data_IF_466037310484
#
_entry.id   IF_466037310484
#
_cell.length_a   1.000
_cell.length_b   1.000
_cell.length_c   1.000
_cell.angle_alpha   90.00
_cell.angle_beta   90.00
_cell.angle_gamma   90.00
#
_symmetry.space_group_name_H-M   'P 1'
#
loop_
_entity.id
_entity.type
_entity.pdbx_description
1 polymer ?
#
# COMPACT_ATOMS: atom_id res chain seq x y z
N UNK A 1 12.98 -15.78 11.38
CA UNK A 1 12.69 -14.34 10.95
C UNK A 1 10.80 -14.87 11.56
N UNK A 2 10.68 -13.49 12.48
CA UNK A 2 9.36 -13.12 12.99
C UNK A 2 8.39 -12.64 11.99
N UNK A 3 8.30 -12.65 10.57
CA UNK A 3 7.91 -12.04 9.75
C UNK A 3 6.68 -12.03 8.43
N UNK A 4 7.04 -13.60 8.84
CA UNK A 4 6.42 -14.73 7.54
C UNK A 4 5.04 -14.27 7.65
N UNK A 5 4.24 -14.31 8.51
CA UNK A 5 2.44 -14.56 8.41
C UNK A 5 1.97 -13.19 8.53
N UNK A 6 2.80 -12.09 8.54
CA UNK A 6 1.52 -10.97 8.84
C UNK A 6 1.01 -10.09 7.41
N UNK A 7 0.70 -10.98 6.14
CA UNK A 7 0.60 -10.69 4.92
C UNK A 7 -0.87 -11.08 4.53
N UNK A 8 -1.93 -11.68 5.11
CA UNK A 8 -2.83 -11.23 5.03
C UNK A 8 -3.80 -10.04 5.36
N UNK A 9 -3.47 -9.05 4.81
CA UNK A 9 -3.33 -8.00 5.02
C UNK A 9 -5.13 -7.55 4.34
N UNK A 10 -5.78 -8.03 3.51
CA UNK A 10 -6.44 -7.85 3.21
C UNK A 10 -8.31 -7.63 3.67
N UNK A 11 -8.18 -8.91 4.71
CA UNK A 11 -9.07 -8.70 5.50
C UNK A 11 -8.88 -8.24 6.78
N UNK A 12 -7.94 -7.62 7.51
CA UNK A 12 -7.36 -6.88 8.66
C UNK A 12 -7.81 -5.35 7.89
N UNK A 13 -6.98 -5.01 6.77
CA UNK A 13 -7.28 -3.61 6.54
C UNK A 13 -8.92 -3.59 6.33
N UNK A 14 -9.22 -4.35 5.64
CA UNK A 14 -10.98 -4.24 5.56
C UNK A 14 -11.75 -3.82 7.05
N UNK A 15 -11.29 -4.56 7.64
CA UNK A 15 -11.61 -4.43 9.11
C UNK A 15 -11.48 -2.77 9.89
N UNK A 16 -10.53 -2.94 9.64
CA UNK A 16 -9.44 -1.11 9.90
C UNK A 16 -10.45 -0.14 9.33
N UNK A 17 -10.60 -0.61 8.01
CA UNK A 17 -11.28 0.43 7.37
C UNK A 17 -12.66 0.49 8.07
N UNK A 18 -13.29 -0.01 8.24
CA UNK A 18 -14.85 -0.61 8.96
C UNK A 18 -14.76 0.12 10.03
N UNK A 19 -13.96 -0.23 10.96
CA UNK A 19 -13.35 1.05 12.29
C UNK A 19 -13.82 2.46 11.63
N UNK A 20 -12.17 2.52 11.21
CA UNK A 20 -12.13 4.36 11.12
C UNK A 20 -13.49 4.79 10.12
N UNK A 21 -14.07 4.21 9.21
CA UNK A 21 -15.95 4.75 9.03
C UNK A 21 -16.90 4.86 10.27
N UNK A 22 -16.33 4.37 11.27
CA UNK A 22 -17.76 3.65 12.35
C UNK A 22 -17.46 5.10 13.21
N UNK A 23 -15.76 5.48 13.15
CA UNK A 23 -15.61 6.51 13.94
C UNK A 23 -15.64 7.72 13.45
N UNK A 24 -15.33 8.03 12.16
CA UNK A 24 -16.09 9.09 11.39
C UNK A 24 -17.40 9.67 11.17
N UNK A 25 -17.84 8.31 11.05
CA UNK A 25 -19.90 8.55 11.76
C UNK A 25 -20.15 9.06 12.65
N UNK A 26 -19.66 8.71 13.82
CA UNK A 26 -19.32 9.05 14.69
C UNK A 26 -19.14 10.68 15.51
N UNK A 27 -18.16 10.86 14.77
CA UNK A 27 -17.65 12.75 14.57
C UNK A 27 -18.36 13.34 14.10
N UNK A 28 -19.01 12.94 12.94
CA UNK A 28 -19.89 13.91 11.59
C UNK A 28 -21.10 13.62 12.59
N UNK A 29 -21.70 13.20 13.52
CA UNK A 29 -22.72 13.13 14.51
C UNK A 29 -23.63 12.36 13.37
N UNK A 30 -23.33 11.50 12.51
CA UNK A 30 -24.18 11.12 11.56
C UNK A 30 -25.31 9.81 12.29
N UNK A 31 -26.87 9.47 12.56
CA UNK A 31 -27.53 8.95 12.40
C UNK A 31 -28.53 8.38 11.49
N UNK A 32 -29.16 7.25 12.15
CA UNK A 32 -30.11 7.04 10.89
C UNK A 32 -31.49 8.31 11.05
N UNK A 33 -31.91 8.79 10.47
CA UNK A 33 -32.26 8.03 8.85
C UNK A 33 -31.01 8.32 7.91
N UNK A 34 -30.34 8.99 8.25
CA UNK A 34 -28.90 9.77 7.45
C UNK A 34 -27.98 8.63 6.88
N UNK A 35 -28.76 8.83 5.39
CA UNK A 35 -27.89 7.50 4.16
C UNK A 35 -26.86 8.27 3.88
N UNK A 36 -25.29 8.69 4.34
CA UNK A 36 -24.55 8.97 4.18
C UNK A 36 -23.53 7.83 3.13
N UNK A 37 -23.16 7.48 2.11
CA UNK A 37 -22.15 6.82 1.31
C UNK A 37 -20.69 6.92 1.62
N UNK A 38 -20.01 5.85 1.54
CA UNK A 38 -18.77 5.47 2.08
C UNK A 38 -17.81 6.44 1.40
N UNK A 39 -17.93 7.01 -0.09
CA UNK A 39 -17.46 7.50 -0.63
C UNK A 39 -17.35 9.70 -0.29
N UNK A 40 -19.12 9.49 0.00
CA UNK A 40 -18.93 10.77 0.39
C UNK A 40 -18.97 11.26 2.03
N UNK A 41 -18.57 9.99 2.58
CA UNK A 41 -18.33 10.44 4.30
C UNK A 41 -16.16 10.56 3.71
N UNK A 42 -15.83 10.22 2.80
CA UNK A 42 -14.73 10.51 2.83
C UNK A 42 -14.22 11.78 2.28
N UNK A 43 -14.98 12.17 1.52
CA UNK A 43 -14.73 13.48 0.54
C UNK A 43 -14.92 14.46 1.41
N UNK A 44 -16.36 14.28 2.51
CA UNK A 44 -15.97 15.37 3.28
C UNK A 44 -14.87 15.62 4.47
N UNK A 45 -14.72 14.83 4.88
CA UNK A 45 -13.44 14.35 5.46
C UNK A 45 -11.97 14.72 5.36
N UNK A 46 -11.86 14.76 4.02
CA UNK A 46 -10.73 14.37 2.99
C UNK A 46 -9.34 13.18 4.21
N UNK A 47 -10.49 12.30 3.94
CA UNK A 47 -9.98 11.19 4.92
C UNK A 47 -9.57 10.13 3.14
N UNK A 48 -8.35 9.64 3.29
CA UNK A 48 -8.44 8.58 2.34
C UNK A 48 -8.55 7.11 2.93
N UNK A 49 -8.60 6.29 2.06
CA UNK A 49 -9.06 4.80 2.70
C UNK A 49 -7.69 4.44 3.23
N UNK A 50 -7.81 3.60 3.80
CA UNK A 50 -6.89 2.75 5.09
C UNK A 50 -5.62 1.66 4.15
N UNK A 51 -6.38 1.02 3.35
CA UNK A 51 -5.30 0.53 2.10
C UNK A 51 -4.66 1.56 0.97
N UNK A 52 -4.92 2.85 0.75
CA UNK A 52 -3.88 4.41 0.09
C UNK A 52 -3.37 4.35 0.45
N UNK A 53 -3.78 4.65 2.30
CA UNK A 53 -2.36 5.06 3.09
C UNK A 53 -1.30 4.32 3.27
N UNK A 54 -1.59 2.87 4.06
CA UNK A 54 -0.77 1.64 3.82
C UNK A 54 0.19 1.19 2.50
N UNK A 55 -0.67 1.53 1.02
CA UNK A 55 0.40 2.00 0.51
C UNK A 55 1.10 2.62 0.19
N UNK A 56 0.56 3.81 0.17
CA UNK A 56 1.87 5.05 0.40
C UNK A 56 2.63 4.91 1.31
N UNK A 57 2.25 4.63 2.60
CA UNK A 57 3.85 4.61 3.58
C UNK A 57 4.86 2.88 3.12
N UNK A 58 3.99 2.00 2.49
CA UNK A 58 5.20 1.06 1.99
C UNK A 58 5.73 1.52 0.84
N UNK A 59 5.40 2.55 0.02
CA UNK A 59 6.24 2.74 -1.05
C UNK A 59 7.29 3.48 -0.43
N UNK A 60 6.68 5.14 0.52
CA UNK A 60 7.52 5.60 1.05
C UNK A 60 9.10 4.79 1.77
N UNK A 61 8.26 3.48 2.35
CA UNK A 61 9.80 2.73 2.94
C UNK A 61 10.49 2.19 2.21
N UNK A 62 10.01 1.58 1.03
CA UNK A 62 10.61 1.13 -0.26
C UNK A 62 11.95 2.02 -1.05
N UNK A 63 11.23 3.24 -0.95
CA UNK A 63 11.85 4.12 -1.75
C UNK A 63 13.03 4.56 -0.46
N UNK A 64 12.72 4.72 0.96
CA UNK A 64 14.33 4.39 1.68
C UNK A 64 15.07 3.76 1.72
N UNK A 65 14.80 2.39 1.32
CA UNK A 65 15.18 1.58 1.42
C UNK A 65 16.19 1.36 0.29
N UNK A 66 15.09 0.97 -1.14
CA UNK A 66 16.23 1.54 -2.65
C UNK A 66 17.05 2.75 -2.42
N UNK A 67 17.11 3.80 -1.58
CA UNK A 67 18.26 4.83 -2.04
C UNK A 67 19.20 4.46 -0.69
N UNK A 68 19.31 3.15 -0.04
CA UNK A 68 20.42 2.50 0.52
C UNK A 68 21.75 2.35 -0.22
N UNK A 69 22.48 2.17 0.13
CA UNK A 69 23.99 1.51 -0.17
C UNK A 69 23.22 -0.11 -0.56
N UNK A 70 24.22 -0.02 -2.04
CA UNK A 70 24.17 -1.37 -2.45
C UNK A 70 24.50 -2.66 -1.25
N UNK A 71 25.33 -2.61 -0.20
CA UNK A 71 25.63 -3.19 0.29
C UNK A 71 24.95 -3.52 1.86
N UNK A 72 23.61 -2.88 1.84
CA UNK A 72 22.93 -2.72 3.13
C UNK A 72 22.15 -4.02 2.59
N UNK A 73 22.08 -4.50 4.19
CA UNK A 73 21.17 -5.92 4.55
C UNK A 73 20.23 -5.18 4.40
N UNK A 74 19.57 -4.82 4.59
CA UNK A 74 17.82 -3.98 4.33
C UNK A 74 17.85 -4.25 2.87
N UNK A 75 18.52 -3.83 2.12
CA UNK A 75 18.15 -3.46 0.45
C UNK A 75 18.37 -4.79 -0.16
N UNK A 76 19.27 -5.10 0.45
CA UNK A 76 19.26 -7.26 -0.74
C UNK A 76 17.87 -7.88 0.01
N UNK A 77 17.73 -7.64 1.00
CA UNK A 77 16.69 -8.49 1.91
C UNK A 77 15.19 -8.28 1.00
N UNK A 78 15.07 -6.81 0.26
CA UNK A 78 14.61 -6.36 -0.40
C UNK A 78 13.79 -6.77 -1.63
N UNK A 79 15.27 -7.43 -3.08
CA UNK A 79 15.21 -8.27 -3.53
C UNK A 79 15.61 -9.37 -3.57
N UNK A 80 15.61 -10.09 -2.52
CA UNK A 80 15.90 -11.30 -1.99
C UNK A 80 15.04 -12.17 -2.44
N UNK A 81 15.46 -13.63 -3.49
CA UNK A 81 14.25 -14.68 -4.00
C UNK A 81 15.32 -15.83 -2.66
N UNK A 82 14.47 -16.11 -1.73
CA UNK A 82 14.95 -17.33 -1.49
C UNK A 82 14.73 -18.58 -2.49
N UNK A 83 15.45 -19.64 -2.82
CA UNK A 83 15.52 -20.83 -3.32
C UNK A 83 14.74 -21.63 -2.60
N UNK A 84 14.25 -22.58 -3.12
CA UNK A 84 13.14 -23.38 -2.38
C UNK A 84 11.92 -23.48 -2.63
N UNK A 85 11.57 -24.86 -2.24
CA UNK A 85 10.12 -25.35 -2.77
C UNK A 85 9.09 -24.70 -1.46
N UNK A 86 8.27 -23.93 -1.37
CA UNK A 86 7.14 -23.42 -0.26
C UNK A 86 6.41 -24.96 0.69
N UNK A 87 6.75 -25.24 1.98
CA UNK A 87 5.98 -25.50 2.63
C UNK A 87 4.22 -25.18 2.31
N UNK A 88 3.72 -26.49 2.43
CA UNK A 88 2.07 -26.49 1.89
C UNK A 88 1.33 -26.17 3.03
N UNK A 89 0.16 -24.99 3.01
CA UNK A 89 0.04 -24.06 4.28
C UNK A 89 0.47 -22.72 4.48
N UNK A 90 1.84 -22.19 3.88
CA UNK A 90 2.31 -21.45 3.68
C UNK A 90 1.51 -20.19 3.16
N UNK A 91 0.99 -18.49 3.15
CA UNK A 91 0.42 -17.67 2.31
C UNK A 91 1.15 -17.79 0.65
N UNK A 92 -0.05 -17.33 -0.02
CA UNK A 92 0.35 -17.30 -1.08
C UNK A 92 1.28 -16.09 -1.35
N UNK A 93 1.38 -15.22 -0.89
CA UNK A 93 1.57 -13.74 -1.35
C UNK A 93 2.89 -13.71 -0.71
N UNK A 94 3.99 -13.45 -0.99
CA UNK A 94 5.13 -12.25 -0.38
C UNK A 94 5.43 -11.14 -0.58
N UNK A 95 5.72 -9.91 0.19
CA UNK A 95 6.05 -8.66 0.03
C UNK A 95 6.79 -8.31 -1.05
N UNK A 96 7.40 -9.43 -1.73
CA UNK A 96 7.96 -8.74 -3.35
C UNK A 96 7.11 -9.25 -4.58
N UNK A 97 6.06 -10.14 -4.21
CA UNK A 97 5.07 -10.46 -5.00
C UNK A 97 4.11 -9.06 -4.50
N UNK A 98 3.56 -8.76 -4.29
CA UNK A 98 2.91 -7.19 -3.62
C UNK A 98 3.44 -6.33 -4.39
N UNK A 99 4.78 -5.99 -4.29
CA UNK A 99 5.61 -4.82 -5.08
C UNK A 99 5.71 -5.21 -6.27
N UNK A 100 5.91 -6.63 -6.84
CA UNK A 100 5.92 -6.67 -8.18
C UNK A 100 4.51 -6.97 -8.85
N UNK A 101 3.48 -7.42 -8.40
CA UNK A 101 2.23 -6.88 -8.23
C UNK A 101 1.80 -5.14 -8.89
N UNK A 102 2.11 -4.45 -7.86
CA UNK A 102 1.94 -3.08 -7.81
C UNK A 102 2.31 -2.15 -8.81
N UNK A 103 3.97 -2.82 -9.09
CA UNK A 103 4.85 -2.48 -10.20
C UNK A 103 4.67 -2.74 -11.63
N UNK A 104 3.77 -3.97 -11.91
CA UNK A 104 3.12 -4.17 -12.53
C UNK A 104 2.26 -3.55 -13.24
N UNK A 105 1.20 -2.90 -12.20
CA UNK A 105 -0.25 -2.12 -12.66
C UNK A 105 0.62 -0.55 -12.94
N UNK A 106 1.56 -0.32 -12.85
CA UNK A 106 2.38 1.26 -12.96
C UNK A 106 3.09 0.57 -14.53
N UNK A 107 3.24 0.17 -14.90
CA UNK A 107 4.18 -0.58 -16.29
C UNK A 107 5.98 -0.02 -15.56
N UNK A 108 6.13 -0.50 -14.90
CA UNK A 108 7.63 0.19 -14.32
C UNK A 108 8.00 -1.13 -14.28
N UNK A 109 9.35 -1.64 -14.17
CA UNK A 109 10.31 -2.64 -13.70
C UNK A 109 11.40 -2.23 -12.50
N UNK A 110 11.98 -2.97 -12.12
CA UNK A 110 13.18 -2.83 -10.80
C UNK A 110 14.04 -1.70 -11.25
N UNK A 111 14.40 -1.44 -12.28
CA UNK A 111 15.78 -0.78 -12.87
C UNK A 111 14.82 0.77 -12.84
N UNK A 112 14.05 1.02 -13.75
CA UNK A 112 13.35 2.34 -13.39
C UNK A 112 13.20 2.85 -12.04
N UNK A 113 12.54 1.69 -11.30
CA UNK A 113 12.22 2.23 -9.74
C UNK A 113 13.27 2.38 -9.17
N UNK A 114 14.59 1.99 -8.91
CA UNK A 114 15.50 2.33 -8.71
C UNK A 114 15.61 3.46 -8.76
N UNK A 115 16.33 3.77 -10.16
CA UNK A 115 16.61 5.27 -10.39
C UNK A 115 15.22 6.61 -9.93
N UNK A 116 14.09 6.38 -10.57
CA UNK A 116 13.21 7.16 -9.48
C UNK A 116 13.29 6.82 -8.32
N UNK A 117 13.78 6.16 -7.62
CA UNK A 117 13.91 6.33 -5.80
C UNK A 117 15.23 7.35 -5.95
N UNK A 118 15.94 7.44 -6.10
CA UNK A 118 17.11 8.51 -6.12
C UNK A 118 16.74 9.59 -6.49
N UNK A 119 16.09 10.07 -7.60
CA UNK A 119 15.36 11.22 -7.01
C UNK A 119 14.22 11.40 -6.37
N UNK A 120 14.53 11.96 -5.73
CA UNK A 120 13.07 12.32 -4.41
C UNK A 120 12.20 13.04 -4.89
N UNK A 121 12.21 13.83 -5.56
CA UNK A 121 10.78 14.66 -6.63
C UNK A 121 10.01 13.29 -7.09
N UNK A 122 11.23 13.17 -8.36
CA UNK A 122 10.16 11.95 -9.28
C UNK A 122 9.52 10.87 -8.05
N UNK A 123 10.63 10.33 -6.82
CA UNK A 123 9.92 9.30 -6.46
C UNK A 123 8.74 9.82 -5.65
N UNK A 124 8.19 11.30 -4.87
CA UNK A 124 7.37 11.96 -4.38
C UNK A 124 6.35 12.04 -5.23
N UNK A 125 6.47 12.38 -6.86
CA UNK A 125 5.54 11.87 -7.54
C UNK A 125 4.84 10.98 -7.85
N UNK A 126 5.72 9.74 -8.40
CA UNK A 126 5.32 8.58 -8.15
C UNK A 126 4.35 7.91 -6.99
N UNK A 127 4.76 8.54 -5.85
CA UNK A 127 3.98 7.94 -4.40
C UNK A 127 2.70 8.37 -4.46
N UNK A 128 2.38 9.97 -4.55
CA UNK A 128 1.65 10.14 -4.62
C UNK A 128 0.54 9.60 -5.97
N UNK A 129 1.12 9.97 -7.22
CA UNK A 129 -0.02 9.10 -8.07
C UNK A 129 -0.72 7.82 -8.17
N UNK A 130 0.31 7.04 -7.42
CA UNK A 130 -0.16 5.72 -6.86
C UNK A 130 -1.15 5.99 -5.56
N UNK A 131 -1.36 6.68 -5.23
CA UNK A 131 -3.17 7.31 -4.45
C UNK A 131 -3.61 7.74 -5.28
N UNK A 132 -4.14 8.18 -6.49
CA UNK A 132 -4.97 9.09 -7.37
C UNK A 132 -5.28 8.01 -8.27
N UNK A 133 -4.97 6.96 -9.45
CA UNK A 133 -4.82 6.20 -9.66
C UNK A 133 -6.02 5.55 -9.18
N UNK A 134 -6.35 4.79 -7.71
CA UNK A 134 -7.39 3.95 -7.26
C UNK A 134 -8.82 5.53 -7.11
N UNK A 135 -8.57 6.82 -7.25
CA UNK A 135 -9.51 7.73 -7.59
C UNK A 135 -10.54 8.06 -8.44
N UNK A 136 -9.61 7.63 -10.06
CA UNK A 136 -10.12 8.05 -11.12
C UNK A 136 -11.67 6.77 -11.41
N UNK A 137 -10.89 5.84 -11.13
CA UNK A 137 -11.50 4.83 -11.34
C UNK A 137 -13.36 3.98 -10.42
N UNK A 138 -13.22 5.25 -9.33
CA UNK A 138 -14.37 5.33 -8.61
C UNK A 138 -15.25 6.57 -9.07
N UNK A 139 -15.07 6.89 -10.47
CA UNK A 139 -15.89 7.33 -11.18
C UNK A 139 -16.28 7.25 -12.07
N UNK A 140 -16.19 6.02 -12.18
CA UNK A 140 -17.49 5.24 -13.34
C UNK A 140 -18.27 3.82 -12.29
#
# INVERSE_FOLDING_TARGET
>A
MYGDKTWRTTTIIKRVQIFINSCLRKILNIHWPDFVSNSLLWERTNQLPAEEEIRKRRWKWIGHTLRKSSNCITRKALTWNPEGKRKRGRSKNTLRQEIESDMKRMNYNWEEMERIAQDRVGWRMLVSGLCSFTRSNRRR
#
